data_IF_971237479445
#
_entry.id   IF_971237479445
#
_cell.length_a   1.000
_cell.length_b   1.000
_cell.length_c   1.000
_cell.angle_alpha   90.00
_cell.angle_beta   90.00
_cell.angle_gamma   90.00
#
_symmetry.space_group_name_H-M   'P 1'
#
loop_
_entity.id
_entity.type
_entity.pdbx_description
1 polymer ?
#
# COMPACT_ATOMS: atom_id res chain seq x y z
N UNK A 1 25.35 34.21 -16.65
CA UNK A 1 25.01 32.82 -15.76
C UNK A 1 23.38 32.45 -15.88
N UNK A 2 22.86 32.80 -15.65
CA UNK A 2 21.41 32.37 -15.03
C UNK A 2 20.66 31.16 -16.38
N UNK A 3 20.92 31.74 -17.48
CA UNK A 3 20.17 30.59 -18.37
C UNK A 3 21.13 28.72 -18.29
N UNK A 4 22.84 29.19 -17.75
CA UNK A 4 23.47 27.73 -17.97
C UNK A 4 22.49 27.20 -17.06
N UNK A 5 22.65 27.44 -15.90
CA UNK A 5 22.14 27.64 -14.17
C UNK A 5 21.05 26.72 -14.49
N UNK A 6 19.41 27.51 -15.42
CA UNK A 6 18.87 26.62 -15.70
C UNK A 6 18.82 25.42 -16.62
N UNK A 7 19.55 25.51 -17.72
CA UNK A 7 19.79 24.64 -18.44
C UNK A 7 20.41 23.17 -17.84
N UNK A 8 20.91 23.16 -16.73
CA UNK A 8 21.79 22.13 -16.04
C UNK A 8 20.58 21.58 -14.85
N UNK A 9 19.38 22.26 -14.44
CA UNK A 9 18.72 22.16 -13.39
C UNK A 9 17.37 21.38 -14.29
N UNK A 10 17.27 21.50 -15.91
CA UNK A 10 16.16 21.20 -16.72
C UNK A 10 16.91 19.18 -16.71
N UNK A 11 18.01 19.38 -17.02
CA UNK A 11 18.55 17.88 -17.09
C UNK A 11 18.85 17.26 -15.85
N UNK A 12 18.96 18.02 -14.93
CA UNK A 12 19.13 17.32 -13.26
C UNK A 12 17.37 16.98 -13.33
N UNK A 13 16.15 17.53 -13.18
CA UNK A 13 15.06 17.03 -13.21
C UNK A 13 14.60 15.95 -14.40
N UNK A 14 15.10 15.86 -15.15
CA UNK A 14 15.09 15.11 -16.75
C UNK A 14 15.32 13.77 -15.65
N UNK A 15 16.30 13.54 -15.12
CA UNK A 15 16.93 12.62 -15.07
C UNK A 15 16.23 11.78 -13.59
N UNK A 16 14.94 12.49 -13.19
CA UNK A 16 14.72 12.16 -11.78
C UNK A 16 13.60 11.03 -12.42
N UNK A 17 13.52 9.81 -11.60
CA UNK A 17 12.54 8.42 -12.00
C UNK A 17 11.69 9.09 -10.76
N UNK A 18 10.59 9.77 -11.26
CA UNK A 18 9.01 9.90 -11.07
C UNK A 18 8.51 9.03 -10.14
N UNK A 19 8.67 7.71 -11.59
CA UNK A 19 8.15 6.58 -11.09
C UNK A 19 8.50 5.77 -9.28
N UNK A 20 9.53 5.73 -9.28
CA UNK A 20 9.98 5.38 -8.27
C UNK A 20 9.78 6.25 -7.19
N UNK A 21 9.76 7.81 -7.00
CA UNK A 21 9.29 8.81 -5.92
C UNK A 21 7.94 8.46 -5.45
N UNK A 22 7.16 7.94 -6.34
CA UNK A 22 5.48 8.32 -6.13
C UNK A 22 5.63 6.79 -5.60
N UNK A 23 6.07 5.61 -6.58
CA UNK A 23 5.86 4.44 -5.34
C UNK A 23 6.31 4.24 -4.16
N UNK A 24 7.27 5.03 -3.83
CA UNK A 24 7.75 5.14 -2.44
C UNK A 24 6.92 5.95 -1.22
N UNK A 25 6.75 7.24 -2.26
CA UNK A 25 5.71 7.86 -1.04
C UNK A 25 4.55 7.27 -1.14
N UNK A 26 3.64 6.20 -2.04
CA UNK A 26 2.35 5.90 -1.54
C UNK A 26 2.78 4.27 -0.68
N UNK A 27 3.07 3.77 -0.97
CA UNK A 27 4.28 2.71 -0.11
C UNK A 27 4.63 3.37 1.27
N UNK A 28 5.21 4.26 1.86
CA UNK A 28 5.48 4.60 3.02
C UNK A 28 4.17 5.53 4.04
N UNK A 29 2.88 5.95 2.86
CA UNK A 29 1.65 6.57 3.44
C UNK A 29 0.98 5.34 3.76
N UNK A 30 1.00 4.03 2.73
CA UNK A 30 0.07 3.01 3.22
C UNK A 30 0.78 2.31 4.63
N UNK A 31 2.07 2.12 4.53
CA UNK A 31 2.93 1.77 5.91
C UNK A 31 2.16 2.31 7.18
N UNK A 32 2.55 3.82 7.36
CA UNK A 32 1.99 4.66 7.87
C UNK A 32 0.51 4.69 8.59
N UNK A 33 -0.65 4.23 7.44
CA UNK A 33 -1.79 4.38 7.86
C UNK A 33 -1.89 2.74 8.63
N UNK A 34 -1.34 1.92 8.32
CA UNK A 34 -1.88 1.04 8.83
C UNK A 34 -0.92 0.07 10.47
N UNK A 35 0.52 1.32 10.57
CA UNK A 35 1.02 1.67 11.60
C UNK A 35 -0.12 2.11 12.89
N UNK A 36 -0.63 3.77 12.03
CA UNK A 36 -1.57 4.02 12.98
C UNK A 36 -3.00 3.31 13.60
N UNK A 37 -3.08 2.59 12.22
CA UNK A 37 -3.83 1.79 12.66
C UNK A 37 -3.90 0.94 14.23
N UNK A 38 -2.98 0.46 14.08
CA UNK A 38 -2.65 -0.71 14.87
C UNK A 38 -2.48 0.17 16.44
N UNK A 39 -1.57 0.96 16.23
CA UNK A 39 -0.98 1.84 17.23
C UNK A 39 -2.62 2.78 18.07
N UNK A 40 -3.54 2.99 17.78
CA UNK A 40 -4.85 3.41 17.65
C UNK A 40 -5.80 2.62 18.51
N UNK A 41 -5.40 1.35 17.95
CA UNK A 41 -6.45 0.17 18.95
C UNK A 41 -5.61 -0.31 20.08
N UNK A 42 -4.64 -0.61 20.00
CA UNK A 42 -3.66 -1.05 21.38
C UNK A 42 -3.22 -0.12 22.14
N UNK A 43 -3.25 1.29 22.15
CA UNK A 43 -3.53 2.68 22.74
C UNK A 43 -4.64 2.57 23.39
N UNK A 44 -5.59 1.75 23.38
CA UNK A 44 -6.66 2.69 23.64
C UNK A 44 -7.65 0.85 23.79
N UNK A 45 -7.39 -0.38 24.22
CA UNK A 45 -7.89 -1.15 23.59
C UNK A 45 -9.41 -1.45 24.33
N UNK A 46 -9.55 -0.78 25.39
CA UNK A 46 -11.28 -1.07 25.93
C UNK A 46 -11.59 -0.12 25.04
N UNK A 47 -11.89 0.71 24.41
CA UNK A 47 -12.51 2.19 23.68
C UNK A 47 -12.56 0.72 22.03
N UNK A 48 -11.42 0.11 21.83
CA UNK A 48 -11.55 -0.42 20.66
C UNK A 48 -12.98 -1.71 20.77
N UNK A 49 -12.46 -2.25 22.26
CA UNK A 49 -13.50 -3.80 22.54
C UNK A 49 -14.60 -3.06 22.24
N UNK A 50 -14.87 -1.94 23.26
CA UNK A 50 -16.58 -1.43 23.49
C UNK A 50 -17.00 -0.82 21.77
N UNK A 51 -16.01 -0.35 20.84
CA UNK A 51 -16.72 -0.25 19.97
C UNK A 51 -16.89 -1.66 18.67
N UNK A 52 -15.93 -2.48 18.83
CA UNK A 52 -16.00 -3.65 18.05
C UNK A 52 -17.42 -4.69 18.72
N UNK A 53 -17.61 -4.54 19.94
CA UNK A 53 -18.71 -5.25 20.26
C UNK A 53 -19.89 -4.23 19.95
N UNK A 54 -19.99 -3.24 19.23
CA UNK A 54 -21.32 -2.36 19.19
C UNK A 54 -20.99 -2.42 17.02
N UNK A 55 -20.56 -3.42 16.47
CA UNK A 55 -20.36 -3.63 14.89
C UNK A 55 -21.35 -4.72 15.04
N UNK A 56 -21.77 -4.94 13.88
CA UNK A 56 -23.00 -5.84 13.53
C UNK A 56 -22.28 -7.56 13.28
N UNK A 57 -21.37 -7.87 14.21
CA UNK A 57 -20.27 -8.66 14.43
C UNK A 57 -21.16 -10.15 15.20
N UNK A 58 -21.07 -11.33 15.22
CA UNK A 58 -21.39 -12.57 15.89
C UNK A 58 -20.79 -11.84 17.48
N UNK A 59 -21.17 -12.47 18.37
CA UNK A 59 -20.68 -11.96 19.87
C UNK A 59 -19.37 -12.81 20.03
N UNK A 60 -20.03 -14.01 19.75
CA UNK A 60 -18.58 -15.16 19.71
C UNK A 60 -17.59 -15.14 18.78
N UNK A 61 -17.50 -14.09 17.98
CA UNK A 61 -16.64 -13.59 17.03
C UNK A 61 -15.53 -12.31 17.53
N UNK A 62 -16.15 -11.64 18.45
CA UNK A 62 -16.02 -10.18 19.06
C UNK A 62 -13.68 -10.45 19.48
N UNK A 63 -13.96 -11.33 20.15
CA UNK A 63 -12.54 -12.11 21.11
C UNK A 63 -10.91 -11.80 19.93
N UNK A 64 -12.01 -12.97 18.42
CA UNK A 64 -11.13 -13.48 17.84
C UNK A 64 -10.83 -12.44 16.76
N UNK A 65 -12.01 -11.50 16.41
CA UNK A 65 -11.77 -10.01 15.65
C UNK A 65 -10.47 -8.66 16.41
N UNK A 66 -11.04 -9.42 18.01
CA UNK A 66 -10.36 -8.14 18.64
C UNK A 66 -8.73 -8.19 18.27
N UNK A 67 -8.12 -9.50 18.44
CA UNK A 67 -6.76 -10.21 18.19
C UNK A 67 -6.45 -10.04 16.75
N UNK A 68 -7.36 -10.22 15.99
CA UNK A 68 -6.78 -10.70 14.56
C UNK A 68 -6.90 -9.67 13.84
N UNK A 69 -7.52 -8.65 13.46
CA UNK A 69 -7.86 -7.12 13.04
C UNK A 69 -6.57 -6.28 13.71
N UNK A 70 -5.77 -5.73 14.37
CA UNK A 70 -4.65 -5.31 14.90
C UNK A 70 -3.25 -5.84 14.10
N UNK A 71 -3.46 -7.64 14.57
CA UNK A 71 -2.60 -8.16 14.09
C UNK A 71 -2.23 -8.39 12.75
N UNK A 72 -2.97 -7.97 11.64
CA UNK A 72 -3.35 -8.09 9.96
C UNK A 72 -2.59 -6.89 9.93
N UNK A 73 -2.85 -5.65 10.53
CA UNK A 73 -2.94 -4.43 10.22
C UNK A 73 -1.33 -3.94 10.48
N UNK A 74 -0.76 -4.76 11.49
CA UNK A 74 0.88 -4.79 12.35
C UNK A 74 1.83 -5.43 11.25
N UNK A 75 0.89 -6.49 10.62
CA UNK A 75 1.26 -7.52 9.77
C UNK A 75 1.67 -6.63 8.49
N UNK A 76 0.61 -6.08 7.57
CA UNK A 76 0.80 -5.01 6.71
C UNK A 76 1.98 -4.18 6.72
N UNK A 77 1.49 -3.24 7.73
CA UNK A 77 3.06 -2.02 7.93
C UNK A 77 4.07 -2.89 7.70
N UNK A 78 4.37 -4.20 8.68
CA UNK A 78 6.01 -4.54 8.60
C UNK A 78 6.25 -4.89 7.10
N UNK A 79 5.16 -5.82 6.40
CA UNK A 79 5.39 -6.42 4.73
C UNK A 79 5.59 -4.83 4.00
N UNK A 80 5.25 -4.13 4.08
CA UNK A 80 5.35 -3.07 3.02
C UNK A 80 6.37 -2.28 3.65
N UNK A 81 6.81 -2.29 4.89
CA UNK A 81 8.08 -1.46 5.25
C UNK A 81 9.06 -2.27 4.17
N UNK A 82 9.53 -3.56 4.71
CA UNK A 82 10.81 -4.42 4.29
C UNK A 82 10.61 -4.25 2.57
N UNK A 83 11.54 -4.26 1.99
CA UNK A 83 12.00 -4.31 0.94
C UNK A 83 11.89 -5.22 0.11
N UNK A 84 11.89 -6.33 0.18
CA UNK A 84 11.93 -7.90 -0.22
C UNK A 84 10.26 -8.15 -0.18
N UNK A 85 9.94 -7.68 1.08
CA UNK A 85 8.48 -8.07 1.64
C UNK A 85 7.10 -7.59 0.87
N UNK A 86 7.72 -6.21 0.42
CA UNK A 86 6.56 -5.13 0.36
C UNK A 86 5.78 -5.08 -0.68
N UNK A 87 5.94 -6.35 -1.60
CA UNK A 87 5.12 -6.45 -3.00
C UNK A 87 3.85 -7.25 -2.19
N UNK A 88 4.14 -8.21 -1.52
CA UNK A 88 3.05 -9.25 -1.04
C UNK A 88 2.45 -8.54 0.01
N UNK A 89 2.39 -7.33 1.09
CA UNK A 89 2.48 -6.48 2.30
C UNK A 89 1.90 -5.59 1.27
N UNK A 90 1.75 -5.39 -0.40
CA UNK A 90 0.67 -4.22 -0.77
C UNK A 90 -0.29 -4.90 -1.34
N UNK A 91 -0.31 -6.34 -1.77
CA UNK A 91 -1.28 -7.48 -1.87
C UNK A 91 -2.12 -7.27 -0.91
N UNK A 92 -1.69 -7.84 0.32
CA UNK A 92 -2.62 -8.12 1.59
C UNK A 92 -3.05 -6.76 1.90
N UNK A 93 -2.32 -5.51 2.14
CA UNK A 93 -3.23 -4.20 2.03
C UNK A 93 -3.91 -3.96 1.23
N UNK A 94 -4.17 -4.41 -0.07
CA UNK A 94 -4.77 -4.36 -0.85
C UNK A 94 -6.41 -4.90 -0.89
N UNK A 95 -6.32 -6.14 -0.43
CA UNK A 95 -7.70 -6.92 -0.07
C UNK A 95 -8.31 -6.86 1.28
N UNK A 96 -7.31 -5.91 2.28
CA UNK A 96 -8.19 -5.35 3.70
C UNK A 96 -8.43 -4.19 3.13
N UNK A 97 -7.80 -3.74 2.00
CA UNK A 97 -8.90 -2.43 1.91
C UNK A 97 -9.76 -2.48 1.48
N UNK A 98 -9.52 -2.75 0.58
CA UNK A 98 -11.38 -3.61 -0.27
C UNK A 98 -12.22 -4.55 0.48
N UNK A 99 -11.96 -4.87 1.10
CA UNK A 99 -12.68 -5.53 2.41
C UNK A 99 -13.84 -4.36 2.91
N UNK A 100 -12.35 -3.67 3.78
CA UNK A 100 -13.24 -2.55 4.76
C UNK A 100 -13.95 -1.37 4.00
N UNK A 101 -13.87 -1.48 2.64
CA UNK A 101 -14.35 -0.22 1.90
C UNK A 101 -15.72 -1.08 1.25
N UNK A 102 -15.85 -2.50 1.19
CA UNK A 102 -17.15 -3.23 0.73
C UNK A 102 -17.77 -3.06 2.28
N UNK A 103 -17.47 -3.18 3.49
CA UNK A 103 -17.74 -2.95 4.60
C UNK A 103 -18.49 -1.85 4.87
N UNK A 104 -17.66 -0.32 4.59
CA UNK A 104 -18.24 0.72 4.97
C UNK A 104 -19.16 0.95 3.94
N UNK A 105 -19.26 0.66 2.53
CA UNK A 105 -20.37 0.88 1.52
C UNK A 105 -21.69 0.62 1.89
N UNK A 106 -21.21 -1.00 2.25
CA UNK A 106 -22.89 -1.68 2.76
C UNK A 106 -23.00 -0.93 3.70
N UNK A 107 -22.63 -0.19 5.02
CA UNK A 107 -23.05 0.21 6.11
C UNK A 107 -23.93 1.26 5.90
N UNK A 108 -23.04 2.33 4.83
CA UNK A 108 -23.67 3.60 4.53
C UNK A 108 -25.16 3.68 3.71
N UNK A 109 -25.10 2.46 2.91
CA UNK A 109 -25.97 2.35 2.02
C UNK A 109 -27.27 1.56 2.59
N UNK A 110 -27.63 1.29 4.00
CA UNK A 110 -28.81 1.05 4.68
C UNK A 110 -29.40 -0.30 4.09
N UNK A 111 -28.80 -0.96 3.30
CA UNK A 111 -29.71 -2.13 2.71
C UNK A 111 -29.33 -3.31 3.88
N UNK A 112 -28.44 -3.56 4.70
CA UNK A 112 -28.43 -4.63 5.34
C UNK A 112 -28.42 -4.10 6.91
N UNK A 113 -28.13 -2.76 7.47
CA UNK A 113 -28.81 -2.68 8.80
C UNK A 113 -29.77 -1.18 9.16
N UNK A 114 -30.84 -1.41 9.41
CA UNK A 114 -31.73 -0.01 9.69
C UNK A 114 -30.82 0.79 10.58
N UNK A 115 -29.74 0.60 11.45
CA UNK A 115 -29.00 1.75 12.08
C UNK A 115 -27.84 1.60 11.52
N UNK A 116 -27.00 2.59 11.41
CA UNK A 116 -25.49 2.58 11.14
C UNK A 116 -24.44 2.31 12.58
N UNK A 117 -24.09 1.55 12.23
CA UNK A 117 -22.67 0.72 13.32
C UNK A 117 -22.21 1.92 14.04
N UNK A 118 -22.10 1.81 15.06
CA UNK A 118 -20.66 2.77 15.54
C UNK A 118 -19.45 2.55 14.98
N UNK A 119 -18.98 3.98 14.93
CA UNK A 119 -17.75 4.60 14.26
C UNK A 119 -16.36 3.65 14.82
N UNK A 120 -15.68 2.71 14.15
CA UNK A 120 -14.55 1.86 14.01
C UNK A 120 -13.32 2.38 14.36
N UNK A 121 -13.29 2.88 15.82
CA UNK A 121 -12.09 3.67 16.41
C UNK A 121 -10.80 4.09 15.69
N UNK A 122 -10.32 4.90 16.64
CA UNK A 122 -8.97 5.85 16.47
C UNK A 122 -9.57 7.38 15.37
N UNK A 123 -8.89 7.40 14.08
CA UNK A 123 -9.38 8.72 13.23
C UNK A 123 -10.74 8.58 12.79
N UNK A 124 -11.11 6.76 12.65
CA UNK A 124 -12.60 6.72 11.95
C UNK A 124 -13.32 7.11 12.75
N UNK A 125 -12.90 7.22 14.23
CA UNK A 125 -14.09 7.11 15.23
C UNK A 125 -14.75 9.07 15.04
N UNK A 126 -13.89 10.14 14.69
CA UNK A 126 -13.87 11.55 14.26
C UNK A 126 -14.44 11.66 13.16
N UNK A 127 -14.45 11.04 12.10
CA UNK A 127 -15.04 11.17 10.65
C UNK A 127 -16.38 10.64 10.00
N UNK A 128 -17.36 11.08 9.10
CA UNK A 128 -18.40 10.75 8.51
C UNK A 128 -18.26 9.35 8.21
N UNK A 129 -19.37 8.50 8.19
CA UNK A 129 -19.29 7.35 7.62
C UNK A 129 -18.91 7.67 5.74
N UNK A 130 -19.57 9.05 5.09
CA UNK A 130 -18.88 9.53 3.97
C UNK A 130 -17.72 9.43 3.74
N UNK A 131 -16.58 10.20 4.86
CA UNK A 131 -15.62 10.31 4.86
C UNK A 131 -14.73 9.31 4.61
N UNK A 132 -15.04 8.31 5.69
CA UNK A 132 -14.52 6.94 5.85
C UNK A 132 -14.38 6.23 4.22
N UNK A 133 -15.25 6.47 3.61
CA UNK A 133 -15.90 5.68 2.16
C UNK A 133 -14.60 6.14 1.39
N UNK A 134 -14.59 7.63 1.45
CA UNK A 134 -14.01 8.35 0.55
C UNK A 134 -12.28 7.89 0.79
N UNK A 135 -12.03 8.53 1.80
CA UNK A 135 -10.75 7.83 2.25
C UNK A 135 -10.26 6.23 2.18
N UNK A 136 -10.95 5.50 2.41
CA UNK A 136 -11.14 4.03 2.24
C UNK A 136 -10.86 4.04 0.53
N UNK A 137 -11.41 4.39 -0.22
CA UNK A 137 -11.68 4.00 -1.60
C UNK A 137 -10.18 4.62 -2.25
N UNK A 138 -9.49 5.92 -1.68
CA UNK A 138 -8.81 6.74 -1.86
C UNK A 138 -7.35 5.96 -2.18
N UNK A 139 -7.46 5.48 -0.69
CA UNK A 139 -6.16 4.35 -0.15
C UNK A 139 -6.15 3.22 -0.94
N UNK A 140 -7.55 2.81 -1.44
CA UNK A 140 -7.78 1.39 -1.94
C UNK A 140 -7.33 1.74 -3.73
N UNK A 141 -7.10 3.22 -4.21
CA UNK A 141 -6.71 3.20 -5.36
C UNK A 141 -5.36 3.54 -5.64
N UNK A 142 -4.82 4.31 -4.38
CA UNK A 142 -3.61 4.27 -4.21
C UNK A 142 -2.49 2.81 -4.15
N UNK A 143 -3.38 2.16 -3.21
CA UNK A 143 -2.47 1.14 -3.53
C UNK A 143 -2.13 0.02 -4.44
N UNK A 144 -3.21 -0.04 -4.97
CA UNK A 144 -3.43 -0.48 -7.29
C UNK A 144 -2.71 0.41 -7.72
N UNK A 145 -2.22 1.67 -7.73
CA UNK A 145 -1.39 2.03 -8.34
C UNK A 145 0.27 1.81 -7.86
N UNK A 146 0.33 2.02 -6.49
CA UNK A 146 1.25 1.50 -6.10
C UNK A 146 2.07 -0.20 -6.74
N UNK A 147 1.10 -1.35 -6.82
CA UNK A 147 1.63 -2.38 -7.36
C UNK A 147 1.64 -2.20 -8.58
N UNK A 148 1.03 -1.40 -9.40
CA UNK A 148 0.87 -1.61 -11.18
C UNK A 148 2.62 -0.60 -11.27
N UNK A 149 3.17 0.31 -10.50
CA UNK A 149 4.19 1.10 -10.20
C UNK A 149 5.64 -0.19 -9.99
N UNK A 150 4.94 -0.80 -8.59
CA UNK A 150 6.40 -1.70 -8.31
C UNK A 150 6.51 -2.42 -9.96
N UNK A 151 5.27 -3.45 -10.43
CA UNK A 151 5.78 -4.19 -11.09
C UNK A 151 6.73 -3.24 -12.04
N UNK A 152 6.43 -2.18 -12.89
CA UNK A 152 7.32 -1.62 -14.24
C UNK A 152 8.70 -1.39 -13.54
N UNK A 153 8.41 -0.77 -11.97
CA UNK A 153 9.85 -0.62 -11.39
C UNK A 153 10.81 -2.27 -11.62
N UNK A 154 10.23 -2.97 -11.32
CA UNK A 154 11.07 -4.13 -11.22
C UNK A 154 11.44 -5.11 -13.10
N UNK A 155 10.97 -4.43 -13.77
CA UNK A 155 10.52 -5.07 -15.07
C UNK A 155 11.52 -4.19 -15.72
N UNK A 156 11.85 -2.74 -15.15
CA UNK A 156 13.04 -1.81 -16.07
C UNK A 156 14.05 -2.05 -15.36
N UNK A 157 14.39 -2.09 -13.74
CA UNK A 157 15.54 -3.12 -13.62
C UNK A 157 16.16 -3.94 -14.28
N UNK A 158 15.36 -5.09 -14.28
CA UNK A 158 15.43 -6.17 -15.20
C UNK A 158 16.29 -5.82 -16.06
N UNK A 159 15.59 -5.08 -17.07
CA UNK A 159 16.11 -4.78 -18.72
C UNK A 159 17.51 -4.09 -18.63
N UNK A 160 17.72 -2.91 -17.33
CA UNK A 160 19.10 -2.74 -17.17
C UNK A 160 20.26 -3.42 -16.70
N UNK A 161 20.11 -4.55 -16.29
CA UNK A 161 20.59 -5.61 -15.68
C UNK A 161 21.20 -6.24 -16.79
N UNK A 162 20.12 -7.00 -17.35
CA UNK A 162 20.71 -7.52 -19.27
C UNK A 162 21.79 -6.68 -19.81
N UNK A 163 20.95 -5.49 -20.39
CA UNK A 163 21.75 -4.38 -21.38
C UNK A 163 23.17 -4.30 -20.38
N UNK A 164 23.54 -4.21 -19.35
CA UNK A 164 24.69 -3.87 -18.90
C UNK A 164 25.58 -5.23 -18.57
N UNK A 165 25.17 -5.88 -18.39
CA UNK A 165 26.05 -7.34 -18.81
C UNK A 165 26.17 -7.81 -20.12
N UNK A 166 25.07 -7.63 -21.10
CA UNK A 166 25.53 -7.52 -22.33
C UNK A 166 26.73 -6.79 -22.79
N UNK A 167 26.54 -5.08 -22.39
CA UNK A 167 27.55 -4.12 -22.57
C UNK A 167 29.16 -4.32 -22.21
N UNK A 168 29.29 -5.41 -21.02
CA UNK A 168 30.55 -5.93 -20.26
C UNK A 168 30.90 -7.13 -21.42
N UNK A 169 30.29 -7.52 -21.94
CA UNK A 169 30.46 -8.61 -22.71
C UNK A 169 31.61 -8.43 -23.60
N UNK A 170 32.85 -8.59 -23.60
CA UNK A 170 33.47 -8.44 -25.11
C UNK A 170 33.12 -8.76 -26.51
N UNK A 171 32.62 -7.63 -27.41
CA UNK A 171 32.63 -8.19 -28.83
C UNK A 171 33.39 -8.48 -29.42
N UNK A 172 33.59 -10.28 -29.38
CA UNK A 172 34.16 -11.17 -29.59
C UNK A 172 34.42 -12.87 -29.26
N UNK A 173 32.83 -12.87 -29.47
CA UNK A 173 33.23 -14.63 -29.51
C UNK A 173 32.25 -14.56 -30.73
N UNK A 174 32.12 -14.52 -31.90
CA UNK A 174 31.40 -15.48 -32.94
C UNK A 174 32.58 -16.75 -32.92
N UNK A 175 31.96 -17.63 -32.66
CA UNK A 175 32.65 -18.76 -32.44
C UNK A 175 32.12 -19.58 -34.18
N UNK A 176 32.77 -18.83 -34.44
CA UNK A 176 33.10 -19.85 -36.01
C UNK A 176 34.39 -20.45 -35.74
N UNK A 177 34.18 -21.69 -35.42
CA UNK A 177 34.68 -23.04 -35.86
C UNK A 177 33.56 -23.94 -36.19
N UNK A 178 33.11 -24.24 -37.10
CA UNK A 178 34.09 -24.53 -38.57
C UNK A 178 34.19 -26.64 -38.13
N UNK A 179 33.18 -27.13 -38.40
CA UNK A 179 33.73 -28.38 -38.98
C UNK A 179 35.38 -28.96 -38.45
N UNK A 180 34.92 -30.06 -38.04
CA UNK A 180 35.49 -31.54 -38.13
C UNK A 180 34.86 -32.31 -37.16
#
# INVERSE_FOLDING_TARGET
MIKKTFKSIKELIAKINWKRIVYFIIATSLALLWTYAVISKWGDHEVFEAQLARQPIPSNSIGIVFWLLPGVELVCAFLIAGNSTRQVGLYLSLAFLVFFTVYVALALSGMIWEKRPCACGGLFAKMSWKSHLIFNTACTVLNFIAIKLHRKLKTTQGKRGELSERAGRPKGIITNQILN
#
